data_IF_129160043607
#
_entry.id   IF_129160043607
#
_cell.length_a   1.000
_cell.length_b   1.000
_cell.length_c   1.000
_cell.angle_alpha   90.00
_cell.angle_beta   90.00
_cell.angle_gamma   90.00
#
_symmetry.space_group_name_H-M   'P 1'
#
loop_
_entity.id
_entity.type
_entity.pdbx_description
1 polymer ?
#
# COMPACT_ATOMS: atom_id res chain seq x y z
N UNK A 1 -28.72 -23.54 -14.21
CA UNK A 1 -28.09 -22.73 -15.04
C UNK A 1 -26.94 -21.59 -14.46
N UNK A 2 -26.23 -22.04 -14.78
CA UNK A 2 -24.56 -21.06 -14.94
C UNK A 2 -25.18 -19.36 -15.23
N UNK A 3 -25.72 -18.95 -14.00
CA UNK A 3 -25.19 -17.26 -14.03
C UNK A 3 -23.75 -16.90 -14.36
N UNK A 4 -23.94 -16.42 -15.77
CA UNK A 4 -22.81 -16.06 -16.39
C UNK A 4 -22.89 -14.34 -15.76
N UNK A 5 -22.28 -14.33 -14.13
CA UNK A 5 -22.17 -12.90 -14.20
C UNK A 5 -21.13 -12.29 -14.01
N UNK A 6 -20.73 -10.98 -14.57
CA UNK A 6 -19.81 -10.61 -15.17
C UNK A 6 -18.29 -10.35 -14.35
N UNK A 7 -17.03 -9.78 -14.56
CA UNK A 7 -15.87 -9.72 -14.21
C UNK A 7 -15.56 -9.85 -12.72
N UNK A 8 -16.56 -9.74 -11.57
CA UNK A 8 -16.42 -9.88 -10.37
C UNK A 8 -17.29 -11.51 -10.03
N UNK A 9 -16.49 -12.72 -9.92
CA UNK A 9 -17.24 -13.22 -8.47
C UNK A 9 -17.50 -13.17 -7.45
N UNK A 10 -18.49 -12.41 -6.74
CA UNK A 10 -18.51 -12.02 -5.60
C UNK A 10 -19.29 -12.96 -4.87
N UNK A 11 -18.44 -13.69 -3.20
CA UNK A 11 -18.52 -14.53 -2.71
C UNK A 11 -19.66 -14.56 -2.07
N UNK A 12 -20.58 -15.52 -1.87
CA UNK A 12 -22.09 -15.63 -1.41
C UNK A 12 -21.93 -14.48 0.20
N UNK A 13 -20.78 -14.69 0.96
CA UNK A 13 -20.30 -14.03 2.57
C UNK A 13 -20.73 -12.45 1.78
N UNK A 14 -19.96 -11.66 0.46
CA UNK A 14 -20.03 -10.62 0.47
C UNK A 14 -21.43 -10.21 -0.53
N UNK A 15 -21.56 -10.65 -0.70
CA UNK A 15 -23.42 -10.51 -1.20
C UNK A 15 -24.01 -10.41 -0.17
N UNK A 16 -24.28 -11.27 1.01
CA UNK A 16 -24.70 -11.05 2.24
C UNK A 16 -24.29 -9.51 2.83
N UNK A 17 -23.26 -9.25 2.83
CA UNK A 17 -22.52 -7.73 3.20
C UNK A 17 -23.63 -6.88 2.62
N UNK A 18 -23.32 -6.48 1.08
CA UNK A 18 -23.91 -5.64 0.22
C UNK A 18 -25.97 -5.70 0.60
N UNK A 19 -26.60 -7.01 0.60
CA UNK A 19 -27.75 -6.50 0.94
C UNK A 19 -28.48 -6.61 2.38
N UNK A 20 -27.59 -6.73 3.68
CA UNK A 20 -28.13 -5.94 4.83
C UNK A 20 -27.44 -5.15 5.71
N UNK A 21 -26.70 -4.56 4.87
CA UNK A 21 -25.77 -3.37 5.50
C UNK A 21 -25.65 -2.09 4.71
N UNK A 22 -26.41 -2.14 3.59
CA UNK A 22 -26.47 -1.00 2.24
C UNK A 22 -24.94 -0.53 1.94
N UNK A 23 -23.67 -1.28 2.55
CA UNK A 23 -22.11 -0.94 2.16
C UNK A 23 -22.22 -0.76 0.66
N UNK A 24 -21.29 0.10 0.07
CA UNK A 24 -21.15 0.27 -1.03
C UNK A 24 -20.07 -1.11 -1.76
N UNK A 25 -20.26 -1.00 -2.87
CA UNK A 25 -19.23 -1.94 -3.62
C UNK A 25 -17.80 -1.42 -3.43
N UNK A 26 -17.68 -0.38 -3.17
CA UNK A 26 -16.12 0.09 -2.64
C UNK A 26 -16.13 -0.50 -1.49
N UNK A 27 -16.85 -0.43 -0.68
CA UNK A 27 -16.45 -1.12 0.82
C UNK A 27 -16.69 -2.57 0.58
N UNK A 28 -17.18 -2.88 -0.02
CA UNK A 28 -17.24 -4.50 -0.18
C UNK A 28 -15.65 -4.62 -0.87
N UNK A 29 -14.91 -4.18 -1.56
CA UNK A 29 -14.16 -4.58 -2.60
C UNK A 29 -12.42 -3.89 -1.63
N UNK A 30 -13.02 -3.22 -0.62
CA UNK A 30 -12.06 -2.33 0.47
C UNK A 30 -11.71 -3.54 1.08
N UNK A 31 -13.01 -4.42 1.66
CA UNK A 31 -12.85 -5.39 2.77
C UNK A 31 -12.48 -7.07 2.33
N UNK A 32 -12.67 -6.98 0.77
CA UNK A 32 -11.42 -8.00 -0.20
C UNK A 32 -10.33 -7.84 0.39
N UNK A 33 -10.13 -6.64 0.01
CA UNK A 33 -8.71 -6.53 -0.71
C UNK A 33 -8.19 -6.35 1.07
N UNK A 34 -8.71 -5.99 1.86
CA UNK A 34 -8.01 -6.32 3.42
C UNK A 34 -8.10 -7.74 3.47
N UNK A 35 -8.74 -8.25 3.30
CA UNK A 35 -9.08 -9.94 3.66
C UNK A 35 -7.71 -10.53 2.98
N UNK A 36 -7.40 -10.10 1.68
CA UNK A 36 -5.75 -10.92 0.69
C UNK A 36 -4.89 -10.24 0.71
N UNK A 37 -4.56 -9.06 2.12
CA UNK A 37 -3.94 -8.28 2.53
C UNK A 37 -3.38 -7.53 1.42
N UNK A 38 -3.69 -6.75 0.91
CA UNK A 38 -3.49 -5.78 -0.39
C UNK A 38 -3.71 -4.50 0.58
N UNK A 39 -3.21 -4.00 -0.32
CA UNK A 39 -2.73 -2.06 0.01
C UNK A 39 -2.54 -1.80 -0.80
N UNK A 40 -3.10 -0.58 -1.20
CA UNK A 40 -2.99 0.25 -2.34
C UNK A 40 -2.40 1.70 -2.01
N UNK A 41 -1.34 2.12 -2.62
CA UNK A 41 -1.18 2.96 -2.81
C UNK A 41 -1.00 3.66 -4.11
N UNK A 42 -1.53 4.84 -4.48
CA UNK A 42 -2.14 5.19 -6.03
C UNK A 42 -2.61 6.48 -5.81
N UNK A 43 -1.14 6.86 -4.78
CA UNK A 43 -1.35 8.61 -4.80
C UNK A 43 -0.23 9.68 -4.22
N UNK A 44 -0.16 10.67 -3.83
CA UNK A 44 1.29 11.38 -3.47
C UNK A 44 1.54 10.63 -2.44
N UNK A 45 2.52 10.86 -1.79
CA UNK A 45 2.81 10.27 -0.53
C UNK A 45 3.18 11.91 0.56
N UNK A 46 1.92 11.47 1.58
CA UNK A 46 1.81 12.02 2.39
C UNK A 46 1.52 11.37 3.49
N UNK A 47 1.40 12.25 4.84
CA UNK A 47 1.17 11.56 6.11
C UNK A 47 -0.05 10.97 5.93
N UNK A 48 -1.25 11.05 5.25
CA UNK A 48 -2.14 11.04 5.36
C UNK A 48 -2.42 9.48 4.12
N UNK A 49 -1.79 9.82 3.25
CA UNK A 49 -1.89 8.40 2.41
C UNK A 49 -1.20 6.97 2.66
N UNK A 50 0.18 7.49 3.72
CA UNK A 50 0.79 6.38 4.04
C UNK A 50 0.51 5.89 4.97
N UNK A 51 -0.37 6.60 6.83
CA UNK A 51 -1.13 6.32 7.98
C UNK A 51 -1.92 4.77 7.71
N UNK A 52 -2.79 4.75 6.39
CA UNK A 52 -3.62 3.66 6.25
C UNK A 52 -2.81 2.45 5.87
N UNK A 53 -1.69 2.89 4.94
CA UNK A 53 -0.46 1.58 4.85
C UNK A 53 0.24 0.59 5.82
N UNK A 54 0.97 1.77 6.70
CA UNK A 54 1.47 1.71 8.01
C UNK A 54 0.17 0.95 8.64
N UNK A 55 -1.02 1.29 9.30
CA UNK A 55 -2.01 0.70 10.00
C UNK A 55 -2.22 -0.20 9.92
N UNK A 56 -2.22 -0.83 8.26
CA UNK A 56 -2.37 -2.31 8.00
C UNK A 56 -1.16 -3.25 7.83
N UNK A 57 -0.36 -3.01 7.40
CA UNK A 57 1.32 -3.43 7.80
C UNK A 57 1.21 -4.04 9.26
N UNK A 58 1.26 -2.96 10.44
CA UNK A 58 1.50 -3.38 12.34
C UNK A 58 0.10 -4.29 12.51
N UNK A 59 -1.40 -4.21 11.77
CA UNK A 59 -2.32 -4.82 12.33
C UNK A 59 -1.85 -6.50 11.80
N UNK A 60 -1.53 -6.82 10.41
CA UNK A 60 -1.36 -8.22 10.20
C UNK A 60 -0.34 -8.34 11.04
N UNK A 61 1.17 -7.46 11.32
CA UNK A 61 2.24 -8.00 11.97
C UNK A 61 1.21 -8.45 13.60
N UNK A 62 0.18 -8.07 13.71
CA UNK A 62 0.10 -8.56 15.23
C UNK A 62 -1.13 -9.64 14.59
N UNK A 63 -1.93 -9.79 13.50
CA UNK A 63 -2.59 -10.77 13.40
C UNK A 63 -1.77 -12.45 13.00
N UNK A 64 -0.39 -12.32 12.61
CA UNK A 64 0.88 -12.91 12.29
C UNK A 64 1.49 -13.63 13.88
N UNK A 65 1.29 -12.33 15.04
CA UNK A 65 2.12 -12.71 15.95
C UNK A 65 2.79 -14.11 16.49
N UNK A 66 1.66 -15.05 16.32
CA UNK A 66 2.23 -16.42 16.64
C UNK A 66 2.52 -17.21 16.05
N UNK A 67 2.48 -16.99 14.60
CA UNK A 67 2.44 -17.88 13.09
C UNK A 67 4.48 -17.65 12.98
N UNK A 68 5.28 -18.36 12.86
CA UNK A 68 6.22 -18.20 12.25
C UNK A 68 6.69 -17.78 10.82
N UNK A 69 7.93 -16.95 10.91
CA UNK A 69 7.73 -16.11 9.50
C UNK A 69 7.84 -16.90 8.33
N UNK A 70 8.56 -18.09 8.17
CA UNK A 70 8.10 -18.61 7.10
C UNK A 70 6.72 -18.97 6.60
N UNK A 71 5.37 -19.38 8.25
CA UNK A 71 4.35 -19.46 7.57
C UNK A 71 3.12 -18.29 7.13
N UNK A 72 3.87 -17.16 6.89
CA UNK A 72 3.03 -15.79 7.18
C UNK A 72 2.94 -15.26 5.36
N UNK A 73 1.55 -15.16 5.57
CA UNK A 73 1.26 -14.58 4.05
C UNK A 73 1.59 -13.24 3.91
N UNK A 74 2.65 -13.03 2.90
CA UNK A 74 2.59 -11.77 2.44
C UNK A 74 2.02 -10.78 2.14
N UNK A 75 2.59 -9.36 2.99
CA UNK A 75 1.05 -8.16 2.56
C UNK A 75 1.49 -7.83 1.10
N UNK A 76 0.78 -7.33 0.00
CA UNK A 76 1.07 -6.84 -0.91
C UNK A 76 0.79 -5.11 -1.03
N UNK A 77 1.75 -4.70 -1.22
CA UNK A 77 1.83 -3.20 -1.43
C UNK A 77 2.01 -2.96 -3.02
N UNK A 78 0.93 -2.92 -3.38
CA UNK A 78 0.66 -2.09 -4.65
C UNK A 78 0.95 -0.51 -4.89
N UNK A 79 1.97 -0.18 -5.86
CA UNK A 79 2.50 1.24 -5.70
C UNK A 79 2.19 1.94 -6.99
N UNK A 80 1.76 2.96 -6.96
CA UNK A 80 1.68 3.88 -8.54
C UNK A 80 2.00 5.09 -7.85
N UNK A 81 2.66 6.10 -7.76
CA UNK A 81 2.93 7.04 -7.17
C UNK A 81 4.03 8.23 -7.87
N UNK A 82 3.64 9.66 -7.89
CA UNK A 82 4.67 10.13 -8.51
C UNK A 82 6.23 10.30 -7.27
N UNK A 83 5.69 9.77 -5.91
CA UNK A 83 6.43 10.54 -4.74
C UNK A 83 5.63 11.46 -4.16
N UNK A 84 6.43 12.60 -3.10
CA UNK A 84 5.74 13.88 -2.39
C UNK A 84 6.50 13.50 -0.91
N UNK A 85 6.11 13.45 -0.12
CA UNK A 85 6.76 13.94 1.32
C UNK A 85 8.07 12.53 1.90
N UNK A 86 9.57 13.36 1.70
CA UNK A 86 9.95 12.43 2.16
C UNK A 86 10.57 12.15 3.36
N UNK A 87 9.54 12.50 4.78
CA UNK A 87 9.27 12.28 6.15
C UNK A 87 8.13 10.95 6.28
N UNK A 88 7.02 11.07 5.25
CA UNK A 88 6.04 10.69 5.20
C UNK A 88 6.60 9.26 4.68
N UNK A 89 7.30 9.07 3.46
CA UNK A 89 7.48 8.08 2.69
C UNK A 89 9.02 7.16 3.64
N UNK A 90 9.86 7.73 4.45
CA UNK A 90 10.45 7.03 5.11
C UNK A 90 9.75 6.21 6.63
N UNK A 91 8.17 6.78 6.95
CA UNK A 91 7.85 6.39 8.13
C UNK A 91 6.79 4.79 7.34
N UNK A 92 6.66 5.11 6.47
CA UNK A 92 6.51 4.02 5.46
C UNK A 92 7.62 2.90 5.25
N UNK A 93 8.49 3.42 4.82
CA UNK A 93 10.03 2.58 4.81
C UNK A 93 10.18 1.99 6.05
N UNK A 94 10.27 2.61 7.02
CA UNK A 94 10.35 1.95 8.23
C UNK A 94 9.92 0.62 8.81
N UNK A 95 8.04 1.11 8.63
CA UNK A 95 7.14 0.28 8.92
C UNK A 95 7.13 -1.29 8.22
N UNK A 96 7.32 -0.98 6.38
CA UNK A 96 7.87 -2.11 5.38
C UNK A 96 9.17 -3.26 5.96
N UNK A 97 10.30 -2.20 6.32
CA UNK A 97 11.57 -3.13 7.00
C UNK A 97 11.82 -3.34 8.30
N UNK A 98 10.84 -3.13 8.99
CA UNK A 98 10.95 -3.69 10.70
C UNK A 98 9.60 -4.51 10.47
N UNK A 99 9.30 -4.89 9.57
CA UNK A 99 8.15 -5.78 9.66
C UNK A 99 8.35 -7.04 9.59
N UNK A 100 7.67 -7.41 10.55
CA UNK A 100 8.31 -9.58 10.36
C UNK A 100 7.44 -10.34 9.58
N UNK A 101 6.17 -10.10 8.87
CA UNK A 101 5.38 -10.84 8.21
C UNK A 101 5.84 -9.75 6.84
N UNK A 102 6.42 -10.70 5.77
CA UNK A 102 6.98 -10.07 4.85
C UNK A 102 5.65 -8.92 3.87
N UNK A 103 6.95 -7.84 3.29
CA UNK A 103 5.74 -6.78 2.56
C UNK A 103 6.65 -7.52 1.02
N UNK A 104 5.64 -7.28 0.39
CA UNK A 104 6.35 -7.50 -1.48
C UNK A 104 5.54 -6.03 -2.01
N UNK A 105 6.48 -5.50 -2.33
CA UNK A 105 5.97 -4.41 -3.32
C UNK A 105 5.66 -4.68 -4.93
N UNK A 106 4.89 -3.92 -5.59
CA UNK A 106 4.61 -4.40 -6.96
C UNK A 106 4.04 -2.73 -7.89
N UNK A 107 5.04 -2.39 -8.48
CA UNK A 107 4.73 -1.40 -9.62
C UNK A 107 3.71 -1.71 -10.37
N UNK A 108 2.35 -0.74 -9.59
CA UNK A 108 1.37 -0.86 -10.68
C UNK A 108 0.93 0.04 -12.08
N UNK A 109 2.28 1.15 -12.32
CA UNK A 109 2.36 1.99 -13.84
C UNK A 109 3.36 3.21 -13.13
N UNK A 110 3.80 3.16 -12.14
CA UNK A 110 5.19 4.00 -11.64
C UNK A 110 5.33 4.00 -10.83
N UNK A 111 6.56 4.03 -10.67
CA UNK A 111 7.21 4.22 -9.11
C UNK A 111 8.26 5.63 -9.73
N UNK A 112 8.14 6.88 -8.91
CA UNK A 112 8.86 8.02 -9.18
C UNK A 112 9.02 8.64 -7.40
N UNK A 113 9.82 9.15 -7.70
CA UNK A 113 10.92 10.03 -6.34
C UNK A 113 10.93 9.31 -5.33
N UNK A 114 10.20 9.69 -3.80
CA UNK A 114 9.88 8.81 -2.95
C UNK A 114 9.11 7.18 -3.07
N UNK A 115 8.06 7.25 -3.84
CA UNK A 115 7.29 6.44 -4.49
C UNK A 115 8.32 5.08 -4.87
N UNK A 116 9.35 5.34 -5.87
CA UNK A 116 10.51 4.72 -6.28
C UNK A 116 11.29 4.08 -4.87
N UNK A 117 11.18 5.33 -4.23
CA UNK A 117 12.21 4.49 -2.46
C UNK A 117 11.73 3.11 -2.05
N UNK A 118 10.47 3.80 -1.09
CA UNK A 118 9.47 2.90 -1.05
C UNK A 118 9.26 1.36 -1.61
N UNK A 119 9.27 1.86 -3.06
CA UNK A 119 9.16 0.38 -3.92
C UNK A 119 10.16 -0.25 -3.64
N UNK A 120 11.23 0.11 -3.29
CA UNK A 120 12.56 -0.86 -3.25
C UNK A 120 12.90 -1.36 -1.19
N UNK A 121 11.89 -0.22 -0.92
CA UNK A 121 11.69 -1.14 0.81
C UNK A 121 11.28 -2.82 0.77
N UNK A 122 10.50 -3.05 -0.07
CA UNK A 122 10.18 -4.20 0.16
C UNK A 122 10.87 -5.29 -0.59
N UNK A 123 10.57 -6.49 0.59
CA UNK A 123 11.51 -7.82 1.07
C UNK A 123 10.81 -8.43 -0.48
N UNK A 124 10.40 -8.59 -1.64
CA UNK A 124 9.94 -8.77 -2.90
C UNK A 124 10.03 -7.77 -3.96
N UNK A 125 10.25 -7.44 -4.97
CA UNK A 125 9.63 -6.18 -5.76
C UNK A 125 9.36 -7.21 -7.31
N UNK A 126 7.73 -6.28 -7.90
CA UNK A 126 7.52 -7.14 -9.10
C UNK A 126 7.14 -5.43 -9.78
N UNK A 127 7.02 -6.11 -11.07
CA UNK A 127 6.50 -4.52 -11.75
C UNK A 127 5.65 -5.33 -12.93
N UNK A 128 4.48 -4.31 -13.17
CA UNK A 128 3.48 -5.01 -14.43
C UNK A 128 4.93 -4.20 -15.84
N UNK A 129 4.34 -5.08 -16.73
CA UNK A 129 5.22 -4.85 -17.77
C UNK A 129 4.96 -3.78 -18.43
N UNK A 130 4.52 -2.61 -18.44
CA UNK A 130 4.62 -1.62 -18.91
C UNK A 130 4.93 -0.32 -18.20
N UNK A 131 5.44 -0.75 -16.49
CA UNK A 131 5.64 0.26 -15.24
C UNK A 131 7.25 0.82 -15.50
N UNK A 132 6.82 1.91 -14.86
CA UNK A 132 8.01 3.15 -15.23
C UNK A 132 8.60 2.91 -13.84
N UNK A 133 9.89 3.51 -14.04
CA UNK A 133 10.92 4.34 -12.49
C UNK A 133 11.32 5.18 -12.70
N UNK A 134 11.41 6.17 -11.82
CA UNK A 134 12.28 7.35 -12.10
C UNK A 134 13.02 7.80 -10.42
N UNK A 135 13.81 8.17 -10.81
CA UNK A 135 14.74 8.60 -9.87
C UNK A 135 15.26 10.35 -9.91
N UNK A 136 15.39 10.91 -9.03
CA UNK A 136 15.85 12.29 -8.85
C UNK A 136 16.48 12.47 -8.09
N UNK A 137 17.33 13.64 -8.15
CA UNK A 137 17.85 14.80 -6.41
C UNK A 137 16.61 15.34 -5.90
N UNK A 138 16.04 15.19 -4.73
CA UNK A 138 14.94 15.65 -4.13
C UNK A 138 15.00 17.03 -3.93
N UNK A 139 13.92 18.20 -3.93
CA UNK A 139 13.52 19.27 -3.74
C UNK A 139 13.01 19.74 -2.54
N UNK A 140 14.06 20.35 -1.69
CA UNK A 140 13.57 20.76 -0.32
C UNK A 140 13.07 22.20 0.02
N UNK A 141 11.82 22.09 0.51
CA UNK A 141 11.20 23.66 0.67
C UNK A 141 11.63 24.05 2.13
N UNK A 142 12.68 24.89 2.67
CA UNK A 142 13.13 25.38 3.80
C UNK A 142 12.12 26.54 4.31
N UNK A 143 11.05 26.27 5.23
CA UNK A 143 10.80 27.61 6.12
C UNK A 143 11.57 27.87 7.19
N UNK A 144 11.89 28.88 7.14
CA UNK A 144 12.86 29.27 7.69
C UNK A 144 12.57 31.01 8.58
N UNK A 145 12.97 31.71 9.61
CA UNK A 145 12.14 33.09 9.71
C UNK A 145 13.53 33.77 8.95
N UNK A 146 13.09 35.02 8.19
CA UNK A 146 14.10 35.65 7.62
C UNK A 146 15.42 35.95 8.16
N UNK A 147 15.95 35.91 9.53
CA UNK A 147 16.64 36.05 10.18
C UNK A 147 18.00 34.79 10.45
N UNK A 148 16.94 33.34 9.51
CA UNK A 148 18.34 32.66 9.91
C UNK A 148 18.76 32.04 8.30
N UNK A 149 18.28 32.73 7.46
CA UNK A 149 18.51 32.08 5.78
C UNK A 149 19.74 32.79 5.61
N UNK A 150 21.06 32.14 5.96
CA UNK A 150 22.19 32.14 5.02
C UNK A 150 22.48 30.72 4.68
#
# INVERSE_FOLDING_TARGET
MKNTRGYFDIDAEYEALLVTDRSSLEEVMMVKDMQQRKIWLHDEIDIETVSGAIHNIYQYNREDADLPVEERKPILLYIASNGGSVDAGFALIDAIQTSKTPVYTINTGYWYSMGFLIGLAGKKRFAMPNATFLMHDGSNFIWTSGSKAQ
#
